data_IF_814834575178
#
_entry.id   IF_814834575178
#
_cell.length_a   1.000
_cell.length_b   1.000
_cell.length_c   1.000
_cell.angle_alpha   90.00
_cell.angle_beta   90.00
_cell.angle_gamma   90.00
#
_symmetry.space_group_name_H-M   'P 1'
#
loop_
_entity.id
_entity.type
_entity.pdbx_description
1 polymer ?
#
# COMPACT_ATOMS: atom_id res chain seq x y z
N UNK A 1 -56.99 -31.61 -8.62
CA UNK A 1 -55.57 -31.41 -7.94
C UNK A 1 -56.08 -31.67 -6.47
N UNK A 2 -56.10 -32.65 -5.74
CA UNK A 2 -55.88 -32.63 -4.55
C UNK A 2 -54.90 -32.50 -3.52
N UNK A 3 -55.54 -31.32 -2.58
CA UNK A 3 -55.14 -30.65 -1.34
C UNK A 3 -54.72 -32.09 -0.57
N UNK A 4 -53.67 -32.12 -0.11
CA UNK A 4 -53.47 -32.74 0.86
C UNK A 4 -53.18 -31.73 2.19
N UNK A 5 -54.26 -31.52 3.17
CA UNK A 5 -53.98 -30.97 4.54
C UNK A 5 -53.42 -31.85 5.28
N UNK A 6 -52.00 -31.69 5.83
CA UNK A 6 -51.27 -32.56 6.73
C UNK A 6 -51.50 -31.73 8.52
N UNK A 7 -52.24 -31.95 8.86
CA UNK A 7 -52.40 -31.29 10.40
C UNK A 7 -51.36 -31.67 11.51
N UNK A 8 -50.86 -31.25 12.23
CA UNK A 8 -49.82 -31.84 13.20
C UNK A 8 -50.40 -31.17 14.78
N UNK A 9 -50.20 -32.62 15.38
CA UNK A 9 -50.52 -31.70 16.79
C UNK A 9 -49.92 -31.41 17.76
N UNK A 10 -50.19 -30.38 18.55
CA UNK A 10 -49.46 -29.24 19.48
C UNK A 10 -49.52 -30.26 20.67
N UNK A 11 -49.12 -30.37 21.92
CA UNK A 11 -49.25 -31.25 23.08
C UNK A 11 -49.31 -30.00 24.41
N UNK A 12 -50.16 -29.69 24.74
CA UNK A 12 -50.50 -28.49 26.21
C UNK A 12 -49.83 -29.00 27.24
N UNK A 13 -48.80 -28.37 27.29
CA UNK A 13 -48.22 -28.26 28.87
C UNK A 13 -48.89 -27.40 29.57
N UNK A 14 -49.59 -28.27 30.72
CA UNK A 14 -50.72 -27.54 31.51
C UNK A 14 -49.45 -26.89 32.89
N UNK A 15 -49.66 -25.52 33.50
CA UNK A 15 -49.24 -25.12 34.24
C UNK A 15 -50.23 -25.59 35.21
N UNK A 16 -49.54 -25.53 36.97
CA UNK A 16 -49.99 -25.74 38.22
C UNK A 16 -48.98 -24.95 38.76
N UNK A 17 -49.42 -24.12 39.25
CA UNK A 17 -49.14 -22.76 40.33
C UNK A 17 -49.04 -23.67 41.73
N UNK A 18 -47.64 -22.85 42.32
CA UNK A 18 -47.40 -23.42 44.12
C UNK A 18 -48.52 -22.97 44.60
N UNK A 19 -48.88 -22.49 45.95
CA UNK A 19 -49.36 -21.40 47.22
C UNK A 19 -47.76 -21.53 47.75
N UNK A 20 -47.43 -20.18 48.67
CA UNK A 20 -46.50 -19.77 49.40
C UNK A 20 -47.10 -19.94 51.07
N UNK A 21 -46.35 -20.61 51.80
CA UNK A 21 -46.62 -20.51 53.05
C UNK A 21 -45.13 -19.38 53.66
N UNK A 22 -45.32 -18.98 54.87
CA UNK A 22 -44.14 -18.26 55.09
C UNK A 22 -43.84 -19.05 56.44
N UNK A 23 -42.09 -18.77 56.38
CA UNK A 23 -41.94 -18.80 58.15
C UNK A 23 -40.87 -18.06 57.99
N UNK A 24 -40.47 -16.94 58.71
CA UNK A 24 -39.09 -16.16 59.03
C UNK A 24 -38.03 -16.76 59.26
N UNK A 25 -36.89 -15.78 58.84
CA UNK A 25 -35.70 -15.75 58.90
C UNK A 25 -34.73 -16.20 60.37
N UNK A 26 -34.76 -17.23 61.21
CA UNK A 26 -33.64 -17.29 62.43
C UNK A 26 -32.23 -17.60 61.46
N UNK A 27 -31.60 -16.10 62.08
CA UNK A 27 -30.10 -16.19 61.99
C UNK A 27 -29.60 -17.53 62.61
N UNK A 28 -28.53 -18.18 62.09
CA UNK A 28 -27.94 -19.21 62.55
C UNK A 28 -26.54 -18.51 62.11
N UNK A 29 -25.90 -18.23 62.63
CA UNK A 29 -23.84 -17.62 62.73
C UNK A 29 -23.68 -19.67 62.32
N UNK A 30 -23.37 -19.61 61.52
CA UNK A 30 -22.55 -21.04 61.67
C UNK A 30 -20.81 -20.18 60.72
N UNK A 31 -20.08 -21.51 61.33
CA UNK A 31 -18.80 -20.91 61.05
C UNK A 31 -18.15 -21.06 59.62
N UNK A 32 -17.87 -19.68 59.37
CA UNK A 32 -17.74 -19.63 57.82
C UNK A 32 -16.80 -20.62 57.41
N UNK A 33 -16.35 -21.41 57.38
CA UNK A 33 -15.25 -22.37 56.40
C UNK A 33 -15.02 -21.36 55.19
N UNK A 34 -13.88 -21.09 54.91
CA UNK A 34 -13.26 -20.32 53.93
C UNK A 34 -13.17 -21.30 53.20
N UNK A 35 -13.94 -20.94 52.26
CA UNK A 35 -14.09 -21.64 50.76
C UNK A 35 -12.01 -20.94 50.17
N UNK A 36 -11.13 -21.83 50.26
CA UNK A 36 -9.99 -22.30 49.67
C UNK A 36 -10.75 -22.50 48.96
N UNK A 37 -10.18 -21.53 47.47
CA UNK A 37 -10.20 -21.29 46.12
C UNK A 37 -9.47 -22.62 45.82
N UNK A 38 -9.78 -23.93 45.97
CA UNK A 38 -8.97 -24.99 45.39
C UNK A 38 -8.85 -25.08 43.50
N UNK A 39 -8.20 -24.00 43.40
CA UNK A 39 -7.87 -24.93 41.74
C UNK A 39 -6.10 -25.14 42.35
N UNK A 40 -5.57 -26.14 41.25
CA UNK A 40 -5.65 -27.28 40.35
C UNK A 40 -6.28 -28.49 41.18
N UNK A 41 -6.64 -28.61 42.19
CA UNK A 41 -6.27 -29.98 42.47
C UNK A 41 -7.82 -31.06 42.09
N UNK A 42 -8.12 -30.56 41.74
CA UNK A 42 -9.58 -31.12 41.81
C UNK A 42 -9.00 -32.50 39.92
N UNK A 43 -8.07 -31.67 38.84
CA UNK A 43 -7.66 -32.42 38.11
C UNK A 43 -6.57 -33.19 38.35
N UNK A 44 -6.00 -33.39 38.74
CA UNK A 44 -5.11 -33.90 39.90
C UNK A 44 -5.44 -35.02 40.58
N UNK A 45 -6.41 -34.99 41.44
CA UNK A 45 -7.21 -35.91 42.04
C UNK A 45 -7.90 -36.84 41.18
N UNK A 46 -8.49 -36.27 39.90
CA UNK A 46 -9.58 -36.95 39.31
C UNK A 46 -8.14 -37.84 38.09
N UNK A 47 -7.34 -37.49 37.74
CA UNK A 47 -6.24 -38.31 36.81
C UNK A 47 -5.84 -39.74 38.76
N UNK A 48 -5.25 -39.10 39.66
CA UNK A 48 -5.02 -40.30 40.76
C UNK A 48 -6.11 -40.99 40.69
N UNK A 49 -7.42 -41.19 41.30
CA UNK A 49 -8.62 -41.82 40.80
C UNK A 49 -8.30 -42.85 39.75
N UNK A 50 -8.15 -42.08 38.37
CA UNK A 50 -8.54 -42.33 37.16
C UNK A 50 -7.06 -44.20 36.99
N UNK A 51 -5.73 -43.38 37.39
CA UNK A 51 -4.58 -44.08 37.91
C UNK A 51 -5.16 -45.17 39.09
N UNK A 52 -5.83 -45.05 40.24
CA UNK A 52 -6.22 -46.31 40.75
C UNK A 52 -7.24 -47.37 40.11
N UNK A 53 -8.13 -47.30 39.59
CA UNK A 53 -8.94 -47.59 38.75
C UNK A 53 -8.10 -48.45 37.79
N UNK A 54 -6.96 -48.09 37.11
CA UNK A 54 -6.43 -48.81 36.13
C UNK A 54 -5.26 -49.79 36.68
N UNK A 55 -4.86 -49.40 38.03
CA UNK A 55 -4.03 -50.67 38.80
C UNK A 55 -5.20 -51.70 39.01
N UNK A 56 -5.89 -51.47 40.11
CA UNK A 56 -6.67 -52.54 39.79
C UNK A 56 -7.20 -53.20 39.19
N UNK A 57 -7.56 -52.40 37.97
CA UNK A 57 -7.77 -53.70 36.86
C UNK A 57 -6.73 -54.24 36.29
N UNK A 58 -5.50 -54.16 36.43
CA UNK A 58 -4.04 -54.76 36.03
C UNK A 58 -3.96 -55.61 37.02
N UNK A 59 -4.21 -55.74 38.11
CA UNK A 59 -4.00 -56.87 39.24
C UNK A 59 -5.22 -58.08 38.71
N UNK A 60 -6.42 -57.33 38.52
CA UNK A 60 -7.22 -58.73 38.06
C UNK A 60 -7.12 -59.19 36.69
N UNK A 61 -6.63 -58.24 36.02
CA UNK A 61 -6.19 -59.34 34.62
C UNK A 61 -5.03 -59.93 35.07
N UNK A 62 -4.30 -59.98 35.75
CA UNK A 62 -2.78 -60.78 36.13
C UNK A 62 -3.20 -61.89 36.84
N UNK A 63 -3.97 -61.94 37.82
CA UNK A 63 -4.62 -62.99 38.52
C UNK A 63 -5.57 -63.59 37.62
N UNK A 64 -5.90 -63.59 36.36
CA UNK A 64 -6.63 -64.07 34.96
C UNK A 64 -5.81 -64.71 34.54
N UNK A 65 -4.54 -64.23 34.26
CA UNK A 65 -3.45 -64.68 33.47
C UNK A 65 -2.93 -65.83 34.17
N UNK A 66 -2.64 -65.99 35.79
CA UNK A 66 -2.02 -66.53 36.49
C UNK A 66 -3.43 -67.63 36.62
N UNK A 67 -4.48 -67.92 36.86
CA UNK A 67 -5.32 -68.46 36.51
C UNK A 67 -5.84 -69.67 35.59
N UNK A 68 -5.02 -69.20 34.46
CA UNK A 68 -5.49 -69.73 32.88
C UNK A 68 -4.04 -70.08 33.02
N UNK A 69 -3.01 -69.92 33.49
CA UNK A 69 -1.67 -70.48 33.22
C UNK A 69 -1.69 -71.79 34.25
N UNK A 70 -2.05 -71.88 35.63
CA UNK A 70 -2.24 -72.59 36.71
C UNK A 70 -3.46 -73.78 36.08
N UNK A 71 -4.75 -73.26 35.68
CA UNK A 71 -5.00 -74.27 34.86
C UNK A 71 -4.41 -75.79 33.74
N UNK A 72 -4.16 -74.77 32.89
CA UNK A 72 -3.50 -75.18 31.79
C UNK A 72 -2.21 -76.19 32.10
N UNK A 73 -1.58 -75.87 32.75
CA UNK A 73 -0.28 -76.36 33.62
C UNK A 73 -1.02 -77.52 34.22
N UNK A 74 -2.30 -77.74 35.10
CA UNK A 74 -2.87 -77.90 35.55
C UNK A 74 -3.53 -79.74 34.69
N UNK A 75 -4.02 -79.26 33.70
CA UNK A 75 -4.30 -80.02 32.65
C UNK A 75 -3.17 -80.93 32.15
N UNK A 76 -2.11 -80.08 31.57
CA UNK A 76 -1.18 -80.92 31.34
C UNK A 76 -0.56 -82.23 32.09
N UNK A 77 -0.69 -81.42 34.02
CA UNK A 77 -0.18 -82.96 34.35
C UNK A 77 -1.36 -83.92 35.41
N UNK A 78 -2.44 -83.69 34.74
CA UNK A 78 -3.60 -84.52 34.48
C UNK A 78 -3.53 -85.38 33.40
N UNK A 79 -2.89 -85.32 32.30
CA UNK A 79 -3.18 -86.40 31.54
C UNK A 79 -2.02 -87.71 31.70
N UNK A 80 -0.90 -86.93 32.26
CA UNK A 80 -0.27 -88.21 33.16
C UNK A 80 -0.84 -89.36 34.03
N UNK A 81 -2.07 -89.27 34.44
CA UNK A 81 -2.73 -89.39 36.02
C UNK A 81 -3.29 -90.77 35.59
N UNK A 82 -3.86 -91.72 36.59
CA UNK A 82 -4.46 -92.63 36.04
C UNK A 82 -5.91 -92.50 35.93
N UNK A 83 -6.68 -91.56 36.52
CA UNK A 83 -7.99 -90.93 36.71
C UNK A 83 -8.59 -89.91 35.85
N UNK A 84 -7.56 -89.70 34.71
CA UNK A 84 -7.52 -88.32 34.08
C UNK A 84 -9.03 -87.66 33.82
N UNK A 85 -9.83 -88.51 34.13
CA UNK A 85 -11.58 -87.50 34.16
C UNK A 85 -11.93 -86.77 34.55
N UNK A 86 -11.53 -87.27 36.06
CA UNK A 86 -11.59 -86.85 37.55
C UNK A 86 -10.97 -85.31 37.87
N UNK A 87 -9.37 -85.71 37.42
CA UNK A 87 -8.66 -84.54 37.56
C UNK A 87 -8.49 -83.60 36.60
N UNK A 88 -9.56 -83.45 35.79
CA UNK A 88 -9.64 -82.48 34.94
C UNK A 88 -10.75 -82.16 35.35
N UNK A 89 -12.07 -82.58 35.90
CA UNK A 89 -13.56 -81.80 36.34
C UNK A 89 -12.61 -81.14 37.49
N UNK A 90 -11.94 -81.50 38.94
CA UNK A 90 -11.21 -80.91 39.58
C UNK A 90 -10.53 -79.72 39.46
N UNK A 91 -9.46 -79.87 38.60
CA UNK A 91 -9.04 -78.57 38.09
C UNK A 91 -9.78 -77.56 36.68
N UNK A 92 -10.63 -77.90 36.58
CA UNK A 92 -12.04 -76.61 35.94
C UNK A 92 -12.68 -75.95 37.21
N UNK A 93 -12.78 -77.09 38.06
CA UNK A 93 -13.67 -76.49 39.06
C UNK A 93 -12.94 -75.14 39.91
N UNK A 94 -11.13 -75.74 39.97
CA UNK A 94 -10.78 -74.74 41.01
C UNK A 94 -10.83 -73.71 40.16
N UNK A 95 -10.35 -73.95 38.47
CA UNK A 95 -10.36 -72.57 37.77
C UNK A 95 -11.45 -71.65 37.81
N UNK A 96 -12.90 -72.37 37.86
CA UNK A 96 -14.03 -71.37 37.68
C UNK A 96 -14.48 -70.78 39.46
N UNK A 97 -14.11 -71.08 40.25
CA UNK A 97 -14.29 -70.63 41.34
C UNK A 97 -13.43 -69.54 41.67
N UNK A 98 -12.35 -69.59 41.04
CA UNK A 98 -10.88 -67.98 40.91
C UNK A 98 -11.40 -67.39 39.77
N UNK A 99 -12.36 -67.81 38.88
CA UNK A 99 -12.57 -66.73 38.06
C UNK A 99 -13.68 -66.29 38.30
N UNK A 100 -15.07 -66.59 39.32
CA UNK A 100 -16.17 -66.15 39.95
C UNK A 100 -15.64 -65.26 40.90
N UNK A 101 -14.55 -65.20 41.77
CA UNK A 101 -13.84 -64.23 42.50
C UNK A 101 -13.75 -63.32 41.91
N UNK A 102 -13.12 -63.26 40.51
CA UNK A 102 -12.22 -62.30 39.72
C UNK A 102 -13.29 -61.28 39.13
N UNK A 103 -14.34 -61.89 38.44
CA UNK A 103 -15.54 -61.83 37.94
C UNK A 103 -16.47 -60.98 39.27
N UNK A 104 -16.83 -61.14 40.39
CA UNK A 104 -16.99 -60.39 41.20
C UNK A 104 -16.17 -59.05 41.30
N UNK A 105 -15.06 -59.07 41.64
CA UNK A 105 -14.06 -58.00 41.65
C UNK A 105 -14.02 -57.20 40.53
N UNK A 106 -14.10 -57.52 39.35
CA UNK A 106 -14.77 -56.42 38.16
C UNK A 106 -16.10 -56.21 38.39
N UNK A 107 -16.93 -56.38 38.36
CA UNK A 107 -18.49 -55.96 38.18
C UNK A 107 -18.25 -54.60 39.51
N UNK A 108 -17.38 -55.21 41.13
CA UNK A 108 -17.46 -54.10 41.87
C UNK A 108 -16.61 -52.98 41.28
N UNK A 109 -14.97 -53.09 41.20
CA UNK A 109 -14.36 -51.63 40.46
C UNK A 109 -15.44 -51.12 39.01
N UNK A 110 -16.49 -51.80 37.97
CA UNK A 110 -17.24 -50.92 37.30
C UNK A 110 -18.36 -50.61 37.71
N UNK A 111 -18.85 -50.88 38.64
CA UNK A 111 -20.35 -50.15 39.65
C UNK A 111 -19.36 -48.52 40.26
N UNK A 112 -18.31 -48.62 40.65
CA UNK A 112 -17.68 -48.06 41.49
C UNK A 112 -16.85 -46.81 40.38
N UNK A 113 -16.77 -47.38 39.41
CA UNK A 113 -16.54 -46.21 37.83
C UNK A 113 -17.59 -45.77 37.24
N UNK A 114 -18.83 -46.37 37.21
CA UNK A 114 -20.21 -45.77 37.14
C UNK A 114 -20.80 -45.30 37.89
N UNK A 115 -20.32 -44.70 38.92
CA UNK A 115 -20.95 -43.70 40.13
C UNK A 115 -20.10 -42.99 40.26
N UNK A 116 -18.61 -42.66 39.80
CA UNK A 116 -17.93 -42.02 39.96
C UNK A 116 -18.45 -40.71 38.71
N UNK A 117 -18.65 -41.92 37.22
CA UNK A 117 -18.97 -40.85 36.24
C UNK A 117 -20.26 -40.06 36.32
N UNK A 118 -21.14 -41.11 36.79
CA UNK A 118 -22.30 -40.00 37.47
C UNK A 118 -22.42 -38.98 38.07
N UNK A 119 -21.45 -38.84 39.20
CA UNK A 119 -21.38 -37.72 40.11
C UNK A 119 -20.65 -36.83 39.05
N UNK A 120 -19.56 -37.00 38.34
CA UNK A 120 -18.76 -35.82 37.60
C UNK A 120 -19.84 -35.16 36.29
N UNK A 121 -20.69 -36.15 36.12
CA UNK A 121 -21.57 -35.75 35.21
C UNK A 121 -23.07 -34.55 35.83
N UNK A 122 -23.43 -34.85 36.82
CA UNK A 122 -23.93 -33.96 37.53
C UNK A 122 -23.20 -32.78 38.04
N UNK A 123 -22.49 -32.95 38.64
CA UNK A 123 -21.22 -31.99 39.44
C UNK A 123 -21.42 -31.08 37.82
N UNK A 124 -21.00 -31.47 36.62
CA UNK A 124 -20.81 -30.72 35.68
C UNK A 124 -22.13 -30.10 34.98
N UNK A 125 -22.84 -30.89 34.87
CA UNK A 125 -24.69 -29.85 34.95
C UNK A 125 -24.97 -29.05 35.59
N UNK A 126 -24.52 -29.39 36.73
CA UNK A 126 -24.84 -28.05 38.26
C UNK A 126 -24.15 -26.52 37.80
N UNK A 127 -22.63 -26.68 37.30
CA UNK A 127 -21.97 -26.31 36.75
C UNK A 127 -22.74 -25.29 36.15
N UNK A 128 -22.78 -25.94 34.89
CA UNK A 128 -23.56 -25.40 33.69
C UNK A 128 -24.56 -24.52 33.94
N UNK A 129 -25.39 -24.82 34.70
CA UNK A 129 -26.97 -24.62 34.64
C UNK A 129 -26.55 -23.17 35.84
N UNK A 130 -25.56 -23.39 36.81
CA UNK A 130 -25.30 -22.11 37.64
C UNK A 130 -24.87 -20.90 36.99
N UNK A 131 -24.09 -21.26 36.19
CA UNK A 131 -23.47 -20.29 34.85
C UNK A 131 -24.41 -19.93 34.20
N UNK A 132 -25.52 -20.70 33.48
CA UNK A 132 -26.60 -19.96 32.36
C UNK A 132 -27.55 -19.38 33.35
N UNK A 133 -27.71 -19.42 34.47
CA UNK A 133 -28.50 -18.66 35.16
C UNK A 133 -27.89 -17.71 35.69
N UNK A 134 -26.14 -18.03 36.05
CA UNK A 134 -25.87 -16.10 36.26
C UNK A 134 -25.52 -15.52 35.19
N UNK A 135 -25.45 -15.77 33.93
CA UNK A 135 -25.08 -15.10 32.72
C UNK A 135 -26.95 -14.66 32.13
N UNK A 136 -27.74 -15.33 32.69
CA UNK A 136 -29.35 -15.07 32.13
C UNK A 136 -29.90 -13.78 32.43
N UNK A 137 -29.77 -12.48 32.73
CA UNK A 137 -29.89 -11.03 33.16
C UNK A 137 -28.70 -10.91 32.12
N UNK A 138 -27.57 -10.75 32.12
CA UNK A 138 -26.62 -10.45 30.82
C UNK A 138 -27.23 -10.58 29.40
N UNK A 139 -27.58 -12.01 29.42
CA UNK A 139 -28.29 -12.11 27.81
C UNK A 139 -29.63 -11.72 27.77
N UNK A 140 -30.14 -11.33 28.56
CA UNK A 140 -31.47 -10.80 28.97
C UNK A 140 -30.95 -9.10 28.06
N UNK A 141 -30.20 -8.55 29.23
CA UNK A 141 -29.92 -7.44 29.13
C UNK A 141 -29.32 -6.76 27.16
N UNK A 142 -28.27 -7.77 26.91
CA UNK A 142 -27.98 -8.22 25.75
C UNK A 142 -29.24 -7.83 24.29
N UNK A 143 -29.85 -8.86 24.01
CA UNK A 143 -31.10 -9.37 23.73
C UNK A 143 -31.73 -8.03 23.33
N UNK A 144 -32.23 -7.53 24.56
CA UNK A 144 -33.08 -6.51 24.46
C UNK A 144 -31.98 -4.96 24.17
N UNK A 145 -30.82 -4.80 23.84
CA UNK A 145 -30.27 -3.90 23.53
C UNK A 145 -29.99 -4.11 21.74
N UNK A 146 -30.06 -5.20 21.29
CA UNK A 146 -30.30 -5.64 20.29
C UNK A 146 -31.62 -5.62 19.48
N UNK A 147 -32.43 -5.93 20.16
CA UNK A 147 -33.70 -5.53 19.69
C UNK A 147 -34.63 -4.22 19.63
N UNK A 148 -33.68 -3.18 20.67
CA UNK A 148 -33.63 -1.65 20.50
C UNK A 148 -32.66 -1.03 18.91
N UNK A 149 -31.70 -1.74 19.07
CA UNK A 149 -30.75 -1.29 18.15
C UNK A 149 -31.19 -1.86 16.52
N UNK A 150 -32.10 -2.71 16.36
CA UNK A 150 -32.89 -3.49 14.95
C UNK A 150 -33.77 -2.30 15.23
N UNK A 151 -34.63 -2.11 15.89
CA UNK A 151 -35.63 -0.62 15.67
C UNK A 151 -35.35 0.37 15.42
N UNK A 152 -34.66 0.97 15.96
CA UNK A 152 -33.39 2.59 15.91
C UNK A 152 -32.99 2.14 14.51
N UNK A 153 -32.21 1.35 13.89
CA UNK A 153 -31.80 1.26 12.20
C UNK A 153 -33.43 1.15 11.02
N UNK A 154 -34.30 0.29 11.98
CA UNK A 154 -35.69 0.64 11.03
C UNK A 154 -36.29 1.83 11.00
N UNK A 155 -36.64 2.71 11.65
CA UNK A 155 -36.42 4.01 11.88
C UNK A 155 -35.88 5.00 11.04
N UNK A 156 -34.55 4.58 11.27
CA UNK A 156 -33.52 5.51 10.29
C UNK A 156 -33.47 5.53 9.03
N UNK A 157 -33.83 4.01 8.68
CA UNK A 157 -33.63 3.75 7.23
C UNK A 157 -35.10 4.19 6.55
N UNK A 158 -35.91 4.55 7.29
CA UNK A 158 -37.49 5.13 6.39
C UNK A 158 -37.19 6.69 6.51
N UNK A 159 -36.47 7.06 7.96
CA UNK A 159 -36.40 8.52 7.83
C UNK A 159 -35.32 9.20 6.64
N UNK A 160 -34.31 8.18 6.57
CA UNK A 160 -33.37 8.11 5.07
C UNK A 160 -34.07 8.27 3.80
N UNK A 161 -35.14 7.36 4.34
CA UNK A 161 -35.80 6.59 2.64
C UNK A 161 -37.13 8.49 2.69
N UNK A 162 -37.40 8.75 3.58
CA UNK A 162 -38.48 9.99 3.12
C UNK A 162 -37.37 11.34 2.84
N UNK A 163 -36.05 11.39 3.18
CA UNK A 163 -35.08 12.05 3.03
C UNK A 163 -34.95 12.87 1.52
N UNK A 164 -34.46 11.07 1.42
CA UNK A 164 -34.02 10.93 -0.61
C UNK A 164 -35.68 11.19 -1.27
N UNK A 165 -36.29 10.45 -0.62
CA UNK A 165 -38.04 10.85 -1.83
C UNK A 165 -38.11 12.78 -1.80
N UNK A 166 -37.82 13.33 -0.24
CA UNK A 166 -38.21 14.56 -0.35
C UNK A 166 -37.49 15.55 -1.11
N UNK A 167 -36.04 15.15 -1.41
CA UNK A 167 -34.73 15.48 -1.62
C UNK A 167 -35.05 15.15 -3.48
N UNK A 168 -35.56 14.11 -3.74
CA UNK A 168 -35.23 13.65 -5.82
C UNK A 168 -36.10 14.51 -6.37
N UNK A 169 -36.81 15.57 -6.42
CA UNK A 169 -36.70 16.52 -7.97
C UNK A 169 -36.18 17.43 -7.29
N UNK A 170 -35.46 17.91 -6.34
CA UNK A 170 -34.16 19.21 -6.43
C UNK A 170 -32.71 18.27 -6.89
N UNK A 171 -32.33 16.81 -6.98
CA UNK A 171 -31.55 15.83 -7.35
C UNK A 171 -31.50 15.76 -8.60
N UNK A 172 -32.98 15.43 -9.25
CA UNK A 172 -33.66 15.83 -10.80
C UNK A 172 -33.07 17.06 -11.30
N UNK A 173 -33.36 17.86 -10.86
CA UNK A 173 -33.62 19.47 -11.41
C UNK A 173 -32.06 19.78 -11.24
N UNK A 174 -31.21 19.14 -10.36
CA UNK A 174 -29.69 19.59 -10.63
C UNK A 174 -29.15 18.37 -11.85
N UNK A 175 -29.65 17.77 -11.66
CA UNK A 175 -28.71 16.99 -12.85
C UNK A 175 -29.19 16.83 -14.36
N UNK A 176 -30.41 17.93 -14.67
CA UNK A 176 -31.04 18.14 -15.35
C UNK A 176 -29.83 19.81 -16.09
N UNK A 177 -29.53 20.51 -14.88
CA UNK A 177 -28.97 21.56 -14.95
C UNK A 177 -27.69 21.60 -15.08
N UNK A 178 -27.08 20.42 -14.64
CA UNK A 178 -25.71 20.04 -15.38
C UNK A 178 -25.52 19.50 -16.56
N UNK A 179 -26.40 18.86 -16.79
CA UNK A 179 -26.58 18.11 -18.37
C UNK A 179 -26.61 19.40 -19.31
N UNK A 180 -27.23 20.37 -19.02
CA UNK A 180 -27.43 21.57 -19.47
C UNK A 180 -26.16 22.57 -20.01
N UNK A 181 -25.64 22.42 -18.87
CA UNK A 181 -24.26 23.51 -18.51
C UNK A 181 -23.38 22.23 -19.57
N UNK A 182 -23.50 20.98 -19.43
CA UNK A 182 -22.30 20.19 -20.09
C UNK A 182 -22.24 20.34 -21.65
N UNK A 183 -23.79 20.16 -21.90
CA UNK A 183 -24.03 20.61 -23.39
C UNK A 183 -24.00 21.90 -23.63
N UNK A 184 -24.15 23.12 -23.09
CA UNK A 184 -23.59 24.48 -23.48
C UNK A 184 -22.15 24.65 -23.62
N UNK A 185 -21.25 24.03 -22.48
CA UNK A 185 -19.99 23.64 -23.16
C UNK A 185 -19.28 23.28 -24.34
N UNK A 186 -20.05 21.66 -24.50
CA UNK A 186 -19.68 21.40 -25.83
C UNK A 186 -19.74 22.50 -26.74
N UNK A 187 -21.49 23.29 -27.16
CA UNK A 187 -21.19 24.00 -27.87
C UNK A 187 -20.75 25.34 -28.14
N UNK A 188 -20.55 25.83 -27.18
CA UNK A 188 -19.21 26.44 -26.67
C UNK A 188 -17.78 26.58 -27.40
N UNK A 189 -17.33 25.04 -27.19
CA UNK A 189 -16.29 24.64 -27.40
C UNK A 189 -16.34 24.71 -29.34
N UNK A 190 -17.25 24.42 -29.49
CA UNK A 190 -17.72 24.28 -31.24
C UNK A 190 -17.60 25.42 -31.77
N UNK A 191 -18.03 26.24 -30.95
CA UNK A 191 -18.43 27.76 -32.13
C UNK A 191 -16.94 28.79 -31.74
N UNK A 192 -15.64 28.67 -30.62
CA UNK A 192 -14.48 29.13 -30.03
C UNK A 192 -13.62 28.23 -30.86
N UNK A 193 -13.82 26.82 -31.17
CA UNK A 193 -12.99 25.98 -31.72
C UNK A 193 -12.72 26.83 -32.93
N UNK A 194 -11.08 27.19 -32.97
CA UNK A 194 -10.07 27.68 -34.61
C UNK A 194 -10.93 27.25 -35.67
N UNK A 195 -11.67 28.09 -36.47
CA UNK A 195 -12.20 26.95 -37.44
C UNK A 195 -11.15 26.81 -38.40
N UNK A 196 -11.03 25.24 -39.03
CA UNK A 196 -9.99 24.82 -40.09
C UNK A 196 -9.47 26.07 -40.86
N UNK A 197 -10.17 26.98 -41.41
CA UNK A 197 -9.69 28.13 -42.23
C UNK A 197 -9.31 29.17 -41.75
N UNK A 198 -9.50 29.32 -40.50
CA UNK A 198 -8.62 30.38 -39.34
C UNK A 198 -7.30 29.43 -38.86
N UNK A 199 -7.41 28.51 -38.61
CA UNK A 199 -5.77 27.55 -38.44
C UNK A 199 -4.70 27.92 -39.59
N UNK A 200 -5.22 27.79 -40.75
CA UNK A 200 -4.90 27.09 -42.10
C UNK A 200 -4.20 29.53 -42.05
N UNK A 201 -5.05 29.53 -41.73
CA UNK A 201 -4.68 31.08 -42.14
C UNK A 201 -3.38 31.64 -41.42
N UNK A 202 -3.95 31.07 -40.05
CA UNK A 202 -2.62 31.28 -39.10
C UNK A 202 -1.36 30.80 -38.99
N UNK A 203 -1.23 29.49 -39.81
CA UNK A 203 -0.15 28.71 -39.88
C UNK A 203 0.39 29.29 -41.50
N UNK A 204 -0.17 29.61 -42.55
CA UNK A 204 -0.13 31.14 -43.44
C UNK A 204 0.93 32.07 -43.07
N UNK A 205 0.40 32.62 -41.71
CA UNK A 205 0.60 33.78 -41.49
C UNK A 205 2.11 33.41 -40.93
N UNK A 206 2.23 32.31 -39.94
CA UNK A 206 3.55 31.86 -39.65
C UNK A 206 4.78 31.68 -40.29
N UNK A 207 4.33 30.83 -41.38
CA UNK A 207 5.10 30.43 -42.45
C UNK A 207 5.63 31.77 -43.13
N UNK A 208 4.61 32.67 -43.42
CA UNK A 208 5.53 33.92 -44.18
C UNK A 208 6.32 34.78 -43.71
N UNK A 209 5.83 34.90 -42.03
CA UNK A 209 6.68 35.40 -41.21
C UNK A 209 8.22 34.72 -41.54
N UNK A 210 8.50 33.28 -41.48
CA UNK A 210 9.15 32.92 -40.99
C UNK A 210 10.33 32.90 -42.80
N UNK A 211 9.83 33.12 -43.78
CA UNK A 211 10.06 33.19 -44.94
C UNK A 211 10.86 34.41 -45.04
N UNK A 212 10.12 35.77 -44.89
CA UNK A 212 10.68 37.18 -44.61
C UNK A 212 11.85 37.59 -43.14
N UNK A 213 11.82 36.76 -42.30
CA UNK A 213 12.84 36.73 -41.92
C UNK A 213 13.97 35.89 -42.30
N UNK A 214 13.73 35.00 -42.71
CA UNK A 214 15.19 34.35 -43.90
C UNK A 214 15.18 35.67 -44.91
N UNK A 215 14.39 36.33 -45.73
CA UNK A 215 14.95 36.83 -46.86
C UNK A 215 15.57 38.03 -46.34
N UNK A 216 15.43 38.91 -45.34
CA UNK A 216 15.88 39.57 -44.27
C UNK A 216 17.16 39.69 -43.92
N UNK A 217 17.48 38.44 -43.45
CA UNK A 217 19.12 37.88 -43.02
C UNK A 217 19.76 37.84 -44.38
N UNK A 218 19.18 37.53 -45.36
CA UNK A 218 19.68 37.07 -46.56
C UNK A 218 20.55 38.67 -47.23
N UNK A 219 19.27 39.41 -46.99
CA UNK A 219 19.26 41.24 -47.03
C UNK A 219 20.76 41.51 -46.47
N UNK A 220 20.36 41.51 -45.44
CA UNK A 220 21.61 41.93 -44.07
C UNK A 220 22.82 41.51 -44.88
N UNK A 221 23.30 40.36 -44.91
CA UNK A 221 24.48 39.86 -45.24
C UNK A 221 24.79 40.23 -46.90
N UNK A 222 24.30 40.43 -47.80
CA UNK A 222 24.58 41.03 -49.17
C UNK A 222 24.65 42.05 -48.61
N UNK A 223 24.09 43.06 -47.90
CA UNK A 223 24.42 44.33 -47.41
C UNK A 223 25.86 44.96 -46.68
N UNK A 224 26.01 43.43 -45.46
CA UNK A 224 27.58 43.97 -45.14
C UNK A 224 28.39 43.22 -46.10
N UNK A 225 28.15 42.54 -46.78
CA UNK A 225 29.51 41.90 -48.03
C UNK A 225 29.86 43.13 -48.66
N UNK A 226 28.66 44.16 -49.78
CA UNK A 226 28.97 45.10 -50.24
C UNK A 226 30.21 46.09 -49.83
N UNK A 227 29.24 45.95 -48.39
CA UNK A 227 29.97 47.58 -47.43
C UNK A 227 31.83 47.25 -47.15
N UNK A 228 31.92 45.48 -46.91
CA UNK A 228 32.77 45.31 -46.99
C UNK A 228 34.21 45.26 -47.94
N UNK A 229 33.22 45.51 -49.47
CA UNK A 229 33.90 45.63 -50.66
C UNK A 229 34.60 47.11 -51.01
N UNK A 230 33.37 48.19 -50.72
CA UNK A 230 33.51 49.75 -50.56
C UNK A 230 34.53 49.90 -49.10
N UNK A 231 34.95 49.40 -47.97
CA UNK A 231 35.92 49.36 -47.67
C UNK A 231 37.04 49.43 -48.15
N UNK A 232 37.46 47.99 -48.52
CA UNK A 232 38.58 47.70 -49.24
C UNK A 232 39.04 48.53 -50.38
N UNK A 233 37.69 48.71 -51.56
CA UNK A 233 38.58 50.08 -52.14
C UNK A 233 38.66 51.09 -51.59
N UNK A 234 38.01 51.63 -50.89
CA UNK A 234 38.31 53.43 -49.73
C UNK A 234 39.80 53.15 -49.68
N UNK A 235 40.16 51.85 -48.76
CA UNK A 235 41.40 51.50 -48.46
C UNK A 235 42.38 51.48 -49.62
N UNK A 236 42.33 51.02 -50.13
CA UNK A 236 43.12 50.93 -51.40
C UNK A 236 43.55 52.10 -52.18
N UNK A 237 42.10 53.33 -52.23
CA UNK A 237 42.43 54.28 -53.01
C UNK A 237 42.62 55.25 -51.67
N UNK A 238 42.69 55.50 -50.46
CA UNK A 238 43.63 55.68 -49.34
C UNK A 238 44.98 55.58 -49.74
N UNK A 239 45.61 54.48 -49.81
CA UNK A 239 46.89 53.81 -50.00
C UNK A 239 47.66 54.75 -51.40
N UNK A 240 46.87 54.42 -51.98
CA UNK A 240 47.20 55.45 -53.58
C UNK A 240 47.19 56.36 -53.70
N UNK A 241 46.77 57.24 -52.99
CA UNK A 241 47.05 58.70 -52.86
C UNK A 241 48.14 59.17 -51.95
N UNK A 242 48.13 58.12 -51.06
CA UNK A 242 49.27 58.41 -50.14
C UNK A 242 50.85 58.26 -51.30
N UNK A 243 50.96 57.39 -51.48
CA UNK A 243 52.30 56.74 -53.01
C UNK A 243 52.22 57.51 -53.45
N UNK A 244 51.04 58.32 -54.37
CA UNK A 244 51.01 59.83 -55.86
C UNK A 244 51.50 60.57 -54.88
N UNK A 245 51.10 61.19 -53.48
CA UNK A 245 51.25 62.36 -52.33
C UNK A 245 53.44 62.66 -52.08
N UNK A 246 53.41 61.15 -52.31
CA UNK A 246 54.94 61.02 -51.90
C UNK A 246 56.00 61.22 -52.80
N UNK A 247 55.33 60.83 -54.23
CA UNK A 247 56.04 61.02 -55.42
C UNK A 247 56.03 62.40 -55.83
N UNK A 248 55.21 63.05 -55.62
CA UNK A 248 55.14 64.98 -55.98
C UNK A 248 55.84 65.02 -55.23
N UNK A 249 56.20 64.99 -54.28
CA UNK A 249 57.03 65.79 -53.09
C UNK A 249 58.30 65.55 -53.53
N UNK A 250 58.71 64.18 -53.70
CA UNK A 250 59.85 63.81 -54.50
C UNK A 250 59.96 64.86 -55.42
N UNK A 251 59.09 64.95 -56.54
CA UNK A 251 59.18 65.74 -57.94
C UNK A 251 59.71 67.14 -57.98
N UNK A 252 58.77 67.84 -56.88
CA UNK A 252 59.20 69.16 -56.08
C UNK A 252 60.64 69.54 -55.62
N UNK A 253 60.81 68.24 -54.58
CA UNK A 253 61.88 68.45 -54.42
C UNK A 253 63.40 68.64 -55.65
N UNK A 254 63.27 67.70 -56.37
CA UNK A 254 63.99 68.13 -57.36
C UNK A 254 63.84 68.88 -58.03
N UNK A 255 63.03 69.52 -58.68
CA UNK A 255 62.94 70.52 -59.19
C UNK A 255 63.10 71.77 -58.97
N UNK A 256 63.14 71.49 -57.12
CA UNK A 256 63.89 72.88 -56.29
C UNK A 256 65.50 73.05 -56.29
N UNK A 257 65.86 71.56 -56.68
CA UNK A 257 67.15 71.57 -56.19
C UNK A 257 68.15 71.59 -57.99
N UNK A 258 67.06 71.30 -58.95
CA UNK A 258 67.16 71.86 -60.83
C UNK A 258 67.28 73.56 -60.12
N UNK A 259 66.24 73.82 -59.91
CA UNK A 259 66.34 75.65 -59.84
C UNK A 259 67.39 76.05 -58.84
N UNK A 260 67.51 75.89 -57.80
CA UNK A 260 69.10 75.75 -57.25
C UNK A 260 69.78 76.16 -57.81
N UNK A 261 70.75 75.03 -58.49
CA UNK A 261 71.81 74.59 -59.13
C UNK A 261 71.87 75.78 -60.48
N UNK A 262 70.63 75.75 -61.34
CA UNK A 262 70.63 77.42 -62.08
C UNK A 262 70.93 78.47 -61.76
N UNK A 263 70.28 78.57 -60.63
CA UNK A 263 70.58 80.17 -60.20
C UNK A 263 72.10 80.49 -59.75
N UNK A 264 73.01 79.43 -58.96
CA UNK A 264 74.51 78.91 -58.51
C UNK A 264 75.15 79.43 -59.94
N UNK A 265 74.74 78.64 -60.89
CA UNK A 265 75.27 78.56 -62.23
C UNK A 265 75.04 80.24 -63.21
N UNK A 266 73.71 80.59 -63.05
CA UNK A 266 73.59 82.33 -63.48
C UNK A 266 74.83 83.22 -62.08
N UNK A 267 74.66 83.21 -60.83
CA UNK A 267 75.63 84.09 -60.16
C UNK A 267 77.06 83.71 -60.47
N UNK A 268 77.50 82.46 -61.00
CA UNK A 268 78.92 82.23 -61.29
C UNK A 268 79.26 82.91 -62.52
N UNK A 269 78.20 83.01 -63.71
CA UNK A 269 78.71 83.67 -65.02
C UNK A 269 78.80 85.34 -64.58
N UNK A 270 77.63 85.74 -64.04
CA UNK A 270 77.55 87.19 -63.18
C UNK A 270 78.81 88.36 -62.51
N UNK A 271 79.22 86.83 -61.31
CA UNK A 271 81.05 87.02 -61.15
C UNK A 271 81.79 87.33 -62.27
N UNK A 272 81.81 86.34 -63.02
CA UNK A 272 82.81 86.22 -64.71
C UNK A 272 82.76 87.64 -65.19
N UNK A 273 81.23 88.27 -65.19
CA UNK A 273 81.19 89.17 -66.28
C UNK A 273 81.51 90.68 -65.63
N UNK A 274 81.50 90.55 -64.45
CA UNK A 274 81.97 92.08 -63.31
C UNK A 274 83.45 92.02 -63.15
N UNK A 275 84.59 90.81 -63.20
CA UNK A 275 85.44 90.66 -63.33
C UNK A 275 86.11 91.46 -64.59
N UNK A 276 85.60 90.66 -65.44
CA UNK A 276 85.99 91.43 -67.43
C UNK A 276 85.66 92.94 -67.00
N UNK A 277 84.09 93.21 -67.05
CA UNK A 277 84.15 95.01 -66.78
C UNK A 277 84.94 95.67 -65.70
N UNK A 278 85.54 95.17 -64.75
CA UNK A 278 86.66 95.74 -63.70
C UNK A 278 87.74 95.83 -64.37
N UNK A 279 88.30 94.65 -65.59
CA UNK A 279 89.56 94.63 -66.35
C UNK A 279 89.12 95.47 -67.15
N UNK A 280 87.85 95.82 -68.09
CA UNK A 280 88.05 96.92 -68.85
C UNK A 280 88.01 98.48 -68.58
N UNK A 281 87.56 98.57 -67.18
CA UNK A 281 87.72 99.87 -66.51
C UNK A 281 89.03 99.99 -65.94
N UNK A 282 89.65 99.30 -65.70
CA UNK A 282 91.39 99.19 -65.38
C UNK A 282 91.90 99.65 -66.85
N UNK A 283 91.64 99.36 -67.74
CA UNK A 283 92.23 99.78 -69.16
C UNK A 283 92.05 100.67 -69.43
N UNK A 284 90.58 101.68 -69.17
CA UNK A 284 89.97 103.07 -69.77
C UNK A 284 90.66 103.97 -68.90
N UNK A 285 91.09 103.42 -67.43
CA UNK A 285 91.75 104.55 -66.31
C UNK A 285 93.25 104.69 -67.00
N UNK A 286 94.24 103.55 -67.66
CA UNK A 286 95.22 104.18 -68.25
C UNK A 286 95.76 105.12 -69.74
N UNK A 287 94.17 105.16 -70.09
CA UNK A 287 94.22 105.82 -71.26
C UNK A 287 94.13 107.50 -71.27
N UNK A 288 93.95 108.27 -70.08
CA UNK A 288 93.94 109.31 -69.80
C UNK A 288 95.22 110.48 -69.26
#
# INVERSE_FOLDING_TARGET
MIAAALAAPVPAVAQSAMPAQGAAPVAASGPQVAATVEGPQSAGDAAALDKSFDERQQVLNQRTDDNNYQYAVAQHNCYSRFFVNHCLNRARDAMRSVQADIRKEQLALDAEQRAQRARERDERAALRRAQNEAQAPQRAAEDARNEQAYQEKQRQRALDQAQRNAEAPQREANAQAYTEKQRQHALDQAQHGVTPAQAAANQRAYDQKQSDYQRQLEQARQQGAQKAEERQQKQENFERKQADAAQHKLDVEARQKQAAEKAEQKRQQELQQQQLEEQQKQQQQQQQ
#
